data_IF_703979347094
#
_entry.id   IF_703979347094
#
_cell.length_a   1.000
_cell.length_b   1.000
_cell.length_c   1.000
_cell.angle_alpha   90.00
_cell.angle_beta   90.00
_cell.angle_gamma   90.00
#
_symmetry.space_group_name_H-M   'P 1'
#
loop_
_entity.id
_entity.type
_entity.pdbx_description
1 polymer ?
#
# COMPACT_ATOMS: atom_id res chain seq x y z
N UNK A 1 -17.10 8.15 20.10
CA UNK A 1 -16.48 7.72 19.17
C UNK A 1 -15.85 8.47 17.80
N UNK A 2 -14.59 8.22 17.59
CA UNK A 2 -13.72 9.67 16.23
C UNK A 2 -12.83 8.49 15.70
N UNK A 3 -13.54 8.63 14.47
CA UNK A 3 -12.64 8.07 13.17
C UNK A 3 -11.57 8.61 12.68
N UNK A 4 -10.60 7.42 12.51
CA UNK A 4 -9.06 7.50 12.11
C UNK A 4 -8.71 6.84 11.73
N UNK A 5 -7.78 7.02 10.55
CA UNK A 5 -7.49 6.30 9.52
C UNK A 5 -5.52 5.73 9.74
N UNK A 6 -5.20 5.09 9.75
CA UNK A 6 -4.34 4.11 9.72
C UNK A 6 -3.69 4.62 8.14
N UNK A 7 -3.06 5.15 7.43
CA UNK A 7 -2.12 5.16 6.85
C UNK A 7 -0.43 4.25 6.35
N UNK A 8 -0.40 3.80 5.63
CA UNK A 8 1.26 2.84 5.49
C UNK A 8 2.23 4.34 5.17
N UNK A 9 3.15 3.15 6.12
CA UNK A 9 4.36 4.34 6.92
C UNK A 9 4.65 5.44 7.76
N UNK A 10 3.15 5.65 8.08
CA UNK A 10 2.56 6.25 9.38
C UNK A 10 2.38 5.49 10.50
N UNK A 11 3.17 5.80 11.22
CA UNK A 11 3.16 5.01 12.80
C UNK A 11 1.84 5.21 13.78
N UNK A 12 1.28 6.69 13.65
CA UNK A 12 0.11 6.57 14.60
C UNK A 12 -0.94 6.85 13.40
N UNK A 13 -1.90 6.48 13.75
CA UNK A 13 -3.89 6.93 13.60
C UNK A 13 -4.24 8.15 13.64
N UNK A 14 -4.53 8.37 12.55
CA UNK A 14 -4.55 9.99 11.90
C UNK A 14 -6.25 10.00 11.90
N UNK A 15 -6.69 11.53 12.09
CA UNK A 15 -7.87 12.10 12.35
C UNK A 15 -8.63 11.96 10.51
N UNK A 16 -9.77 11.45 10.09
CA UNK A 16 -10.05 11.13 9.12
C UNK A 16 -10.21 12.63 8.45
N UNK A 17 -10.57 13.76 8.97
CA UNK A 17 -10.36 15.33 8.88
C UNK A 17 -9.08 16.13 8.80
N UNK A 18 -7.93 15.33 8.62
CA UNK A 18 -6.88 15.72 8.74
C UNK A 18 -5.70 15.01 7.24
N UNK A 19 -7.05 13.81 7.08
CA UNK A 19 -6.42 13.29 5.67
C UNK A 19 -6.64 14.22 4.81
N UNK A 20 -8.59 14.46 4.66
CA UNK A 20 -8.91 15.06 3.84
C UNK A 20 -8.28 16.00 3.21
N UNK A 21 -8.13 16.92 4.25
CA UNK A 21 -7.58 18.61 4.14
C UNK A 21 -6.30 18.34 3.54
N UNK A 22 -5.52 17.26 3.63
CA UNK A 22 -3.77 16.71 3.40
C UNK A 22 -3.90 16.51 1.70
N UNK A 23 -5.25 15.68 1.32
CA UNK A 23 -5.66 15.72 -0.19
C UNK A 23 -6.05 16.79 -0.89
N UNK A 24 -6.43 18.25 -0.01
CA UNK A 24 -6.59 18.93 -0.74
C UNK A 24 -7.95 19.68 -0.94
N UNK A 25 -8.98 18.90 0.22
CA UNK A 25 -10.00 19.11 0.46
C UNK A 25 -10.41 20.17 1.49
N UNK A 26 -10.38 21.08 1.81
CA UNK A 26 -10.36 22.23 3.10
C UNK A 26 -11.60 22.84 3.41
N UNK A 27 -12.63 22.74 2.63
CA UNK A 27 -13.80 23.51 3.13
C UNK A 27 -14.45 21.88 4.25
N UNK A 28 -15.23 22.20 5.19
CA UNK A 28 -16.03 21.09 5.67
C UNK A 28 -17.06 20.78 5.36
N UNK A 29 -17.80 21.72 4.53
CA UNK A 29 -18.88 21.24 3.86
C UNK A 29 -18.92 20.83 2.64
N UNK A 30 -17.69 20.66 1.70
CA UNK A 30 -17.33 19.51 0.85
C UNK A 30 -16.61 18.45 1.39
N UNK A 31 -15.80 18.31 2.34
CA UNK A 31 -15.75 17.10 2.92
C UNK A 31 -16.93 16.60 3.61
N UNK A 32 -17.78 17.11 4.06
CA UNK A 32 -19.13 16.24 4.30
C UNK A 32 -19.67 15.76 2.71
N UNK A 33 -19.50 16.53 2.14
CA UNK A 33 -20.23 16.26 0.20
C UNK A 33 -19.45 14.84 -0.27
N UNK A 34 -18.67 14.58 0.23
CA UNK A 34 -17.76 13.46 -0.14
C UNK A 34 -17.94 12.40 0.89
N UNK A 35 -18.84 12.41 1.90
CA UNK A 35 -18.64 10.94 2.79
C UNK A 35 -20.52 11.04 2.64
N UNK A 36 -20.99 11.97 3.01
CA UNK A 36 -22.98 11.85 2.91
C UNK A 36 -23.21 12.41 1.60
N UNK A 37 -23.85 11.65 0.53
CA UNK A 37 -24.42 11.85 -0.36
C UNK A 37 -25.87 12.82 -0.84
N UNK A 38 -26.62 12.68 0.91
CA UNK A 38 -27.61 13.08 1.63
C UNK A 38 -27.45 14.26 2.52
N UNK A 39 -27.78 15.05 2.38
CA UNK A 39 -27.26 16.49 3.63
C UNK A 39 -28.54 16.29 4.30
N UNK A 40 -29.90 15.54 4.32
CA UNK A 40 -30.84 15.13 5.23
C UNK A 40 -30.74 14.34 6.42
N UNK A 41 -29.51 13.83 5.90
CA UNK A 41 -29.43 12.49 7.18
C UNK A 41 -28.97 12.98 8.31
N UNK A 42 -29.72 13.47 9.26
CA UNK A 42 -29.50 14.44 10.70
C UNK A 42 -28.37 13.14 10.97
N UNK A 43 -28.56 11.71 11.44
CA UNK A 43 -28.02 10.58 11.71
C UNK A 43 -26.68 10.45 11.77
N UNK A 44 -26.51 10.45 10.11
CA UNK A 44 -24.68 10.50 9.66
C UNK A 44 -24.33 11.46 9.94
N UNK A 45 -24.65 12.73 10.06
CA UNK A 45 -24.09 14.07 10.37
C UNK A 45 -23.57 13.79 11.57
N UNK A 46 -24.29 13.89 12.96
CA UNK A 46 -24.52 13.52 14.02
C UNK A 46 -23.40 12.55 14.38
N UNK A 47 -23.14 11.60 13.75
CA UNK A 47 -22.00 10.93 13.89
C UNK A 47 -20.71 11.40 13.75
N UNK A 48 -20.64 11.89 12.54
CA UNK A 48 -19.33 12.84 12.12
C UNK A 48 -19.22 14.30 12.96
N UNK A 49 -19.61 14.43 13.71
CA UNK A 49 -19.32 15.85 14.05
C UNK A 49 -18.33 15.80 15.28
N UNK A 50 -18.05 14.71 16.21
CA UNK A 50 -16.79 14.35 16.99
C UNK A 50 -15.57 14.16 16.15
N UNK A 51 -15.75 13.66 14.86
CA UNK A 51 -14.90 13.62 13.93
C UNK A 51 -14.17 15.14 13.30
N UNK A 52 -15.11 16.12 13.35
CA UNK A 52 -14.64 17.31 13.28
C UNK A 52 -14.35 17.83 14.43
N UNK A 53 -14.37 18.18 15.24
CA UNK A 53 -13.63 18.41 16.51
C UNK A 53 -12.35 18.15 16.71
N UNK A 54 -11.84 16.91 16.74
CA UNK A 54 -11.10 16.02 16.52
C UNK A 54 -9.65 17.03 15.34
N UNK A 55 -10.42 17.34 14.15
CA UNK A 55 -9.79 18.06 13.07
C UNK A 55 -9.59 19.26 13.49
N UNK A 56 -10.13 20.22 14.32
CA UNK A 56 -10.99 21.14 14.09
C UNK A 56 -9.32 22.30 14.04
N UNK A 57 -8.25 21.90 14.66
CA UNK A 57 -7.20 22.35 14.95
C UNK A 57 -6.44 22.44 13.54
N UNK A 58 -6.35 21.80 12.94
CA UNK A 58 -5.62 21.74 11.76
C UNK A 58 -6.08 22.30 10.01
N UNK A 59 -6.52 23.77 9.87
CA UNK A 59 -7.53 24.25 9.18
C UNK A 59 -6.91 24.20 7.53
N UNK A 60 -5.24 24.43 7.64
CA UNK A 60 -4.57 24.22 6.04
C UNK A 60 -4.14 22.62 5.49
N UNK A 61 -3.78 23.22 4.54
CA UNK A 61 -3.31 21.61 3.94
C UNK A 61 -1.72 21.51 4.49
N UNK A 62 -1.24 22.99 4.50
CA UNK A 62 0.33 22.35 4.59
C UNK A 62 0.03 22.20 6.08
N UNK A 63 -0.52 22.23 6.66
CA UNK A 63 -0.31 22.08 8.41
C UNK A 63 -0.52 20.25 8.30
N UNK A 64 -1.55 20.01 7.65
CA UNK A 64 -2.45 18.57 7.58
C UNK A 64 -0.76 17.32 7.24
N UNK A 65 -0.45 18.46 5.67
CA UNK A 65 0.94 17.51 5.57
C UNK A 65 2.27 17.66 6.50
N UNK A 66 2.15 18.44 7.32
CA UNK A 66 3.43 18.75 8.46
C UNK A 66 3.08 17.43 9.29
N UNK A 67 1.49 17.74 9.94
CA UNK A 67 1.16 16.79 10.85
C UNK A 67 1.11 15.80 10.50
N UNK A 68 1.11 15.09 9.35
CA UNK A 68 0.87 13.79 8.36
C UNK A 68 2.52 13.20 8.71
N UNK A 69 3.46 13.95 7.87
CA UNK A 69 4.96 13.84 8.09
C UNK A 69 5.66 13.54 9.28
N UNK A 70 5.32 14.75 10.45
CA UNK A 70 5.48 13.88 11.77
C UNK A 70 5.93 12.81 12.38
N UNK A 71 4.45 12.55 11.79
CA UNK A 71 4.29 10.82 12.33
C UNK A 71 4.58 9.66 11.56
N UNK A 72 5.58 10.28 10.31
CA UNK A 72 6.52 9.13 9.46
C UNK A 72 7.31 8.22 10.19
N UNK A 73 7.87 7.33 9.72
CA UNK A 73 8.61 6.42 9.77
C UNK A 73 10.12 6.98 10.13
N UNK A 74 10.34 7.77 9.32
CA UNK A 74 12.10 8.72 9.09
C UNK A 74 11.81 10.05 10.52
N UNK A 75 12.29 10.41 11.47
CA UNK A 75 12.14 11.44 12.34
C UNK A 75 13.50 12.11 12.31
N UNK A 76 13.08 13.94 12.64
CA UNK A 76 14.08 14.80 12.64
C UNK A 76 13.95 15.38 10.72
N UNK A 77 13.28 15.23 10.50
CA UNK A 77 12.93 16.23 9.06
C UNK A 77 12.69 17.72 9.36
N UNK A 78 13.26 18.37 8.66
CA UNK A 78 12.58 19.90 8.65
C UNK A 78 11.62 19.68 7.73
N UNK A 79 10.59 20.83 8.12
CA UNK A 79 9.23 21.07 7.97
C UNK A 79 8.76 20.61 6.14
N UNK A 80 10.01 21.25 5.58
CA UNK A 80 9.43 21.31 3.84
C UNK A 80 9.83 19.97 3.88
N UNK A 81 10.52 19.35 4.25
CA UNK A 81 10.88 17.83 3.91
C UNK A 81 9.77 16.80 4.60
N UNK A 82 9.00 16.93 5.77
CA UNK A 82 8.12 16.46 6.25
C UNK A 82 6.52 16.59 5.20
N UNK A 83 6.15 17.94 4.62
CA UNK A 83 5.54 18.31 3.79
C UNK A 83 5.62 17.56 1.99
N UNK A 84 6.75 17.11 1.44
CA UNK A 84 6.94 16.64 0.45
C UNK A 84 7.18 15.23 0.73
N UNK A 85 7.45 14.86 2.01
CA UNK A 85 7.28 13.20 2.71
C UNK A 85 5.85 12.29 2.82
N UNK A 86 5.01 13.56 3.29
CA UNK A 86 3.63 13.57 3.87
C UNK A 86 3.56 13.13 2.09
N UNK A 87 3.21 14.40 1.06
CA UNK A 87 2.87 14.46 -0.36
C UNK A 87 2.91 13.02 -1.11
N UNK A 88 4.23 12.37 -0.82
CA UNK A 88 4.34 11.27 -1.48
C UNK A 88 3.75 9.89 -1.02
N UNK A 89 3.90 10.38 0.01
CA UNK A 89 2.94 9.00 0.85
C UNK A 89 1.39 9.11 0.25
N UNK A 90 0.86 9.97 0.58
CA UNK A 90 -0.80 10.26 0.11
C UNK A 90 -0.62 10.36 -1.51
N UNK A 91 -0.09 10.54 -2.55
CA UNK A 91 0.17 10.23 -3.71
C UNK A 91 0.53 8.31 -4.06
N UNK A 92 1.48 8.25 -3.29
CA UNK A 92 1.87 6.65 -4.16
C UNK A 92 1.40 5.42 -3.21
N UNK A 93 1.10 5.52 -2.03
CA UNK A 93 0.95 4.57 -0.82
C UNK A 93 -0.64 4.69 -0.24
N UNK A 94 -1.29 5.83 -0.36
CA UNK A 94 -2.77 6.03 0.24
C UNK A 94 -3.74 5.70 -1.61
N UNK A 95 -4.26 4.26 -1.23
CA UNK A 95 -4.93 4.44 -2.59
C UNK A 95 -4.47 3.94 -3.71
N UNK A 96 -3.01 3.16 -4.29
CA UNK A 96 -2.82 3.19 -5.29
C UNK A 96 -3.19 2.90 -5.90
N UNK A 97 -4.37 1.90 -6.41
CA UNK A 97 -5.28 1.84 -7.37
C UNK A 97 -5.97 2.83 -8.27
N UNK A 98 -6.53 3.42 -7.17
CA UNK A 98 -7.43 4.74 -7.69
C UNK A 98 -6.17 5.78 -8.35
N UNK A 99 -5.16 6.25 -8.59
CA UNK A 99 -4.04 6.52 -8.95
C UNK A 99 -2.57 6.58 -8.39
N UNK A 100 -2.09 7.15 -8.93
CA UNK A 100 -0.30 6.95 -8.66
C UNK A 100 0.06 8.41 -9.05
N UNK A 101 -0.34 9.12 -9.94
CA UNK A 101 0.02 10.20 -10.80
C UNK A 101 -0.22 11.64 -9.58
N UNK A 102 0.59 12.64 -10.32
CA UNK A 102 0.41 13.67 -9.39
C UNK A 102 -0.80 14.43 -10.03
N UNK A 103 -1.91 15.30 -8.98
CA UNK A 103 -3.09 15.72 -9.71
C UNK A 103 -4.39 14.84 -9.68
N UNK A 104 -4.12 13.69 -8.67
CA UNK A 104 -5.33 12.54 -8.79
C UNK A 104 -5.83 12.64 -7.18
N UNK A 105 -5.26 13.46 -6.53
CA UNK A 105 -5.85 13.60 -5.01
C UNK A 105 -7.31 13.74 -4.85
N UNK A 106 -7.65 14.23 -5.79
CA UNK A 106 -9.63 14.42 -5.63
C UNK A 106 -9.90 13.06 -5.70
N UNK A 107 -9.44 12.38 -6.84
CA UNK A 107 -10.44 11.26 -6.98
C UNK A 107 -10.26 10.46 -5.79
N UNK A 108 -9.03 10.35 -5.82
CA UNK A 108 -8.71 9.89 -3.88
C UNK A 108 -9.70 9.92 -2.79
N UNK A 109 -10.14 11.45 -2.82
CA UNK A 109 -10.72 12.12 -1.93
C UNK A 109 -12.29 11.76 -1.83
N UNK A 110 -12.78 11.23 -3.22
CA UNK A 110 -13.72 10.74 -3.40
C UNK A 110 -13.85 9.00 -2.93
N UNK A 111 -12.65 8.40 -2.96
CA UNK A 111 -12.71 7.41 -2.73
C UNK A 111 -12.78 6.83 -0.65
N UNK A 112 -12.24 7.73 -0.76
CA UNK A 112 -11.71 7.63 0.37
C UNK A 112 -12.92 7.69 1.51
N UNK A 113 -13.85 9.42 1.09
CA UNK A 113 -15.19 9.19 1.41
C UNK A 113 -16.03 8.51 1.31
N UNK A 114 -16.15 7.32 0.15
CA UNK A 114 -16.74 6.32 0.16
C UNK A 114 -16.64 5.13 0.89
N UNK A 115 -15.36 5.26 1.34
CA UNK A 115 -14.66 3.87 2.27
C UNK A 115 -15.56 4.63 3.53
N UNK A 116 -15.34 5.98 4.10
CA UNK A 116 -15.88 6.41 5.32
C UNK A 116 -17.46 5.95 5.59
N UNK A 117 -18.02 6.38 4.07
CA UNK A 117 -19.34 6.42 4.25
C UNK A 117 -19.85 4.94 4.41
N UNK A 118 -18.99 3.90 3.98
CA UNK A 118 -19.48 2.58 3.87
C UNK A 118 -19.44 2.27 5.74
N UNK A 119 -18.31 1.95 6.09
CA UNK A 119 -18.36 2.64 7.07
C UNK A 119 -19.43 2.87 8.24
N UNK A 120 -20.16 4.19 8.33
CA UNK A 120 -21.12 4.61 8.62
C UNK A 120 -22.41 3.65 8.54
N UNK A 121 -22.24 3.18 7.08
CA UNK A 121 -23.89 2.78 6.97
C UNK A 121 -24.19 1.44 7.59
N UNK A 122 -22.40 0.89 7.85
CA UNK A 122 -22.18 -0.30 8.67
C UNK A 122 -23.03 -0.10 10.47
N UNK A 123 -22.43 0.57 10.67
CA UNK A 123 -22.22 1.20 12.15
C UNK A 123 -23.49 1.68 12.64
N UNK A 124 -24.43 2.77 11.79
CA UNK A 124 -25.66 2.50 12.03
C UNK A 124 -26.83 1.56 11.86
N UNK A 125 -26.46 0.56 11.08
CA UNK A 125 -27.08 -1.18 10.78
C UNK A 125 -27.77 -0.94 9.56
N UNK A 126 -27.51 0.51 8.64
CA UNK A 126 -28.09 0.32 7.70
C UNK A 126 -27.44 -0.77 6.50
N UNK A 127 -26.69 -1.60 6.35
CA UNK A 127 -26.01 -1.92 5.75
C UNK A 127 -25.45 -3.29 7.09
N UNK A 128 -25.56 -4.55 6.45
CA UNK A 128 -25.16 -5.73 6.91
C UNK A 128 -23.35 -6.08 6.26
N UNK A 129 -23.06 -5.86 7.80
CA UNK A 129 -21.40 -6.51 7.64
C UNK A 129 -21.17 -7.92 6.52
N UNK A 130 -19.82 -7.31 6.12
CA UNK A 130 -18.99 -8.26 5.07
C UNK A 130 -18.85 -9.51 5.39
N UNK A 131 -19.43 -10.38 4.86
CA UNK A 131 -18.74 -12.12 5.47
C UNK A 131 -17.28 -12.08 4.90
N UNK A 132 -16.42 -12.22 5.74
CA UNK A 132 -15.08 -12.85 5.19
C UNK A 132 -14.46 -14.07 4.96
N UNK A 133 -15.84 -15.03 4.95
CA UNK A 133 -15.61 -16.33 4.00
C UNK A 133 -16.25 -16.98 2.63
N UNK A 134 -17.33 -15.59 2.63
CA UNK A 134 -17.62 -15.60 1.12
C UNK A 134 -16.12 -15.71 -0.09
N UNK A 135 -16.50 -16.93 -0.91
CA UNK A 135 -15.74 -16.89 -2.05
C UNK A 135 -15.78 -16.31 -3.18
N UNK A 136 -16.71 -15.68 -3.22
CA UNK A 136 -16.47 -14.25 -4.04
C UNK A 136 -15.88 -13.35 -3.50
N UNK A 137 -15.49 -13.07 -2.59
CA UNK A 137 -13.65 -11.97 -2.67
C UNK A 137 -12.62 -12.56 -2.70
N UNK A 138 -12.48 -13.46 -2.41
CA UNK A 138 -11.34 -14.33 -1.60
C UNK A 138 -10.60 -14.61 -3.11
N UNK A 139 -9.69 -14.79 -3.82
CA UNK A 139 -8.72 -15.09 -4.77
C UNK A 139 -7.94 -16.23 -4.96
N UNK A 140 -7.53 -16.78 -5.96
CA UNK A 140 -7.03 -17.92 -6.14
C UNK A 140 -5.91 -17.73 -6.94
N UNK A 141 -4.59 -17.43 -6.07
CA UNK A 141 -3.05 -17.45 -7.24
C UNK A 141 -2.57 -18.09 -7.42
N UNK A 142 -2.97 -18.79 -9.12
CA UNK A 142 -2.28 -19.76 -9.87
C UNK A 142 -0.78 -19.88 -10.11
N UNK A 143 -0.27 -20.76 -11.20
CA UNK A 143 0.89 -20.17 -11.15
C UNK A 143 1.22 -19.12 -11.75
N UNK A 144 0.43 -18.25 -12.92
CA UNK A 144 0.84 -17.01 -13.80
C UNK A 144 1.34 -15.94 -12.63
N UNK A 145 0.40 -15.82 -11.17
CA UNK A 145 1.10 -14.56 -10.42
C UNK A 145 1.85 -14.83 -9.63
N UNK A 146 1.60 -16.19 -9.17
CA UNK A 146 3.19 -16.88 -8.00
C UNK A 146 4.29 -16.38 -8.95
N UNK A 147 4.36 -17.02 -10.28
CA UNK A 147 5.58 -16.89 -10.97
C UNK A 147 6.39 -15.57 -11.13
N UNK A 148 5.29 -14.58 -11.89
CA UNK A 148 5.35 -13.19 -11.91
C UNK A 148 5.88 -12.39 -10.83
N UNK A 149 5.26 -13.04 -9.78
CA UNK A 149 6.02 -12.18 -8.17
C UNK A 149 7.45 -12.84 -8.49
N UNK A 150 7.97 -13.93 -8.01
CA UNK A 150 8.75 -14.52 -7.84
C UNK A 150 9.66 -13.79 -8.83
N UNK A 151 9.93 -13.66 -10.06
CA UNK A 151 10.47 -13.38 -11.07
C UNK A 151 10.89 -11.66 -10.43
N UNK A 152 9.36 -10.72 -10.42
CA UNK A 152 10.04 -9.72 -10.39
C UNK A 152 10.97 -9.31 -9.31
N UNK A 153 11.05 -10.23 -8.02
CA UNK A 153 11.83 -10.29 -7.05
C UNK A 153 12.97 -10.73 -6.96
N UNK A 154 12.98 -11.68 -7.95
CA UNK A 154 15.03 -12.31 -8.88
C UNK A 154 15.34 -11.08 -9.71
N UNK A 155 14.29 -10.49 -10.59
CA UNK A 155 14.78 -9.64 -11.58
C UNK A 155 15.58 -8.05 -11.13
N UNK A 156 14.55 -7.72 -9.75
CA UNK A 156 14.89 -6.40 -9.41
C UNK A 156 16.41 -6.76 -8.22
N UNK A 157 16.50 -7.56 -7.77
CA UNK A 157 17.71 -8.34 -7.60
C UNK A 157 18.67 -8.03 -8.38
N UNK A 158 18.64 -8.65 -9.61
CA UNK A 158 19.32 -8.34 -10.55
C UNK A 158 19.79 -7.44 -11.07
N UNK A 159 19.17 -6.19 -11.31
CA UNK A 159 19.28 -4.59 -11.31
C UNK A 159 20.08 -3.86 -10.30
N UNK A 160 19.53 -4.67 -9.09
CA UNK A 160 21.02 -3.74 -7.76
C UNK A 160 22.03 -4.26 -7.71
N UNK A 161 22.26 -5.59 -8.01
CA UNK A 161 23.21 -6.34 -8.42
C UNK A 161 24.24 -5.49 -9.37
N UNK A 162 23.83 -5.23 -10.58
CA UNK A 162 24.37 -4.36 -11.61
C UNK A 162 24.46 -3.09 -11.59
N UNK A 163 23.51 -2.12 -10.26
CA UNK A 163 24.22 -0.87 -10.15
C UNK A 163 24.47 -0.57 -9.46
N UNK A 164 25.33 -1.68 -8.28
CA UNK A 164 26.48 -2.15 -7.58
C UNK A 164 27.40 -1.96 -8.33
N UNK A 165 27.66 -3.31 -8.71
CA UNK A 165 28.83 -3.37 -9.49
C UNK A 165 29.16 -1.93 -10.82
N UNK A 166 28.59 -1.06 -11.52
CA UNK A 166 28.59 -0.10 -11.79
C UNK A 166 29.12 1.28 -11.02
N UNK A 167 28.86 1.23 -10.14
CA UNK A 167 29.35 1.84 -8.82
C UNK A 167 30.64 1.71 -8.60
N UNK A 168 31.30 0.14 -8.33
CA UNK A 168 32.65 0.07 -7.94
C UNK A 168 33.51 0.38 -8.83
N UNK A 169 32.56 -0.24 -10.70
CA UNK A 169 33.84 0.24 -11.74
C UNK A 169 33.99 1.59 -11.54
N UNK A 170 32.96 2.67 -11.06
CA UNK A 170 33.57 4.88 -11.27
C UNK A 170 34.48 4.67 -9.79
N UNK A 171 34.38 4.47 -8.54
CA UNK A 171 35.32 4.27 -7.71
C UNK A 171 36.30 4.10 -8.34
N UNK A 172 37.05 2.66 -9.04
CA UNK A 172 37.79 2.31 -9.02
C UNK A 172 38.70 2.64 -10.21
N UNK A 173 37.97 4.04 -11.07
CA UNK A 173 38.19 3.89 -12.44
C UNK A 173 38.51 2.80 -13.28
N UNK A 174 38.07 1.70 -13.32
CA UNK A 174 37.89 0.26 -14.08
C UNK A 174 36.78 0.74 -15.17
N UNK A 175 36.84 0.53 -16.15
CA UNK A 175 36.20 0.40 -17.35
C UNK A 175 34.92 -0.59 -17.06
N UNK A 176 33.69 -0.42 -17.34
CA UNK A 176 32.33 -0.75 -16.89
C UNK A 176 31.99 -2.25 -18.07
N UNK A 177 32.53 -3.27 -17.68
CA UNK A 177 32.15 -4.75 -18.62
C UNK A 177 30.79 -4.96 -18.12
N UNK A 178 29.74 -4.78 -19.10
CA UNK A 178 28.26 -5.31 -19.01
C UNK A 178 28.14 -6.99 -18.72
N UNK A 179 29.14 -7.68 -19.79
CA UNK A 179 28.62 -9.16 -19.20
C UNK A 179 29.03 -9.34 -18.20
N UNK A 180 30.14 -8.98 -17.42
CA UNK A 180 30.52 -9.37 -16.17
C UNK A 180 29.71 -9.08 -15.60
N UNK A 181 28.88 -7.65 -15.42
CA UNK A 181 27.87 -6.97 -14.16
C UNK A 181 26.79 -8.20 -14.04
N UNK A 182 26.11 -9.10 -15.28
CA UNK A 182 25.06 -9.23 -15.58
C UNK A 182 25.06 -11.08 -14.86
N UNK A 183 24.97 -11.18 -13.53
CA UNK A 183 24.65 -12.64 -13.13
C UNK A 183 23.56 -13.42 -13.51
N UNK A 184 23.44 -13.91 -14.38
CA UNK A 184 22.22 -14.98 -14.72
C UNK A 184 22.00 -16.23 -13.59
N UNK A 185 23.17 -16.19 -13.11
CA UNK A 185 22.73 -17.49 -11.48
C UNK A 185 21.80 -16.99 -10.70
N UNK A 186 21.38 -15.38 -10.59
CA UNK A 186 20.43 -14.69 -9.65
C UNK A 186 19.15 -15.49 -10.18
N UNK A 187 18.75 -15.42 -11.36
CA UNK A 187 17.40 -15.78 -11.80
C UNK A 187 17.49 -17.36 -11.80
N UNK A 188 18.07 -17.92 -12.49
CA UNK A 188 18.55 -19.36 -12.85
C UNK A 188 18.39 -20.28 -11.55
N UNK A 189 19.14 -19.71 -10.42
CA UNK A 189 19.16 -20.56 -8.89
C UNK A 189 18.01 -20.42 -8.27
N UNK A 190 17.91 -19.28 -8.41
CA UNK A 190 16.43 -18.66 -7.83
C UNK A 190 15.14 -19.17 -8.50
N UNK A 191 14.82 -19.12 -9.26
CA UNK A 191 13.73 -19.99 -9.64
C UNK A 191 13.90 -21.05 -9.70
N UNK A 192 14.88 -22.10 -9.65
CA UNK A 192 15.42 -23.42 -9.20
C UNK A 192 15.27 -23.94 -7.86
N UNK A 193 15.57 -23.28 -6.94
CA UNK A 193 15.10 -23.38 -6.03
C UNK A 193 13.97 -22.95 -5.28
N UNK A 194 13.24 -21.90 -5.77
CA UNK A 194 11.82 -21.85 -5.46
C UNK A 194 10.79 -22.86 -5.45
N UNK A 195 11.15 -23.81 -7.06
CA UNK A 195 10.40 -24.57 -7.29
C UNK A 195 10.74 -25.73 -6.78
N UNK A 196 11.90 -26.36 -6.42
CA UNK A 196 12.58 -27.59 -6.08
C UNK A 196 11.91 -27.65 -4.39
N UNK A 197 11.74 -26.69 -3.46
CA UNK A 197 11.80 -26.58 -2.34
C UNK A 197 10.12 -26.19 -2.16
N UNK A 198 9.83 -25.47 -2.77
CA UNK A 198 8.77 -25.07 -2.43
C UNK A 198 8.34 -23.58 -1.30
N UNK A 199 9.70 -22.95 -1.48
CA UNK A 199 9.99 -22.00 -0.81
C UNK A 199 9.72 -20.83 -1.79
N UNK A 200 8.62 -20.14 -1.38
CA UNK A 200 8.29 -18.97 -2.03
C UNK A 200 8.62 -17.42 -2.07
N UNK A 201 10.06 -16.75 -2.03
CA UNK A 201 10.35 -15.57 -1.61
C UNK A 201 11.88 -15.50 -1.40
N UNK A 202 12.49 -14.59 -0.60
CA UNK A 202 13.75 -14.33 -0.37
C UNK A 202 14.12 -14.99 1.31
N UNK A 203 14.95 -15.99 0.30
CA UNK A 203 15.55 -16.71 1.94
C UNK A 203 15.98 -15.95 2.55
N UNK A 204 16.41 -14.82 2.94
CA UNK A 204 16.76 -14.49 3.91
C UNK A 204 16.00 -14.05 4.78
N UNK A 205 14.47 -14.09 4.42
CA UNK A 205 12.73 -13.41 5.39
C UNK A 205 12.56 -14.76 4.99
N UNK A 206 13.16 -15.91 5.70
CA UNK A 206 11.82 -17.29 5.43
C UNK A 206 10.77 -17.52 6.21
N UNK A 207 10.80 -16.51 7.04
CA UNK A 207 9.83 -16.64 8.02
C UNK A 207 8.20 -15.86 7.71
N UNK A 208 8.70 -15.34 6.55
CA UNK A 208 7.67 -14.55 6.12
C UNK A 208 7.42 -15.36 4.56
N UNK A 209 8.51 -16.16 4.31
CA UNK A 209 7.95 -16.43 2.67
C UNK A 209 7.19 -17.81 2.75
N UNK A 210 6.18 -17.74 1.81
CA UNK A 210 5.07 -18.84 1.43
C UNK A 210 5.49 -19.91 1.54
N UNK A 211 5.48 -21.00 2.57
CA UNK A 211 5.65 -22.65 2.06
C UNK A 211 5.19 -23.58 1.52
N UNK A 212 5.19 -24.33 0.79
CA UNK A 212 4.39 -25.49 0.23
C UNK A 212 3.57 -25.43 -1.05
N UNK A 213 4.36 -24.12 -1.71
CA UNK A 213 3.51 -23.46 -2.86
C UNK A 213 3.67 -25.01 -4.12
N UNK A 214 5.02 -24.99 -4.00
CA UNK A 214 5.54 -26.21 -4.75
C UNK A 214 5.38 -27.51 -4.51
N UNK A 215 5.02 -28.95 -4.86
CA UNK A 215 5.16 -29.89 -4.46
C UNK A 215 5.50 -30.65 -5.57
N UNK A 216 5.86 -32.15 -5.03
CA UNK A 216 6.31 -33.47 -5.68
C UNK A 216 4.95 -33.75 -6.50
N UNK A 217 4.28 -33.40 -7.74
CA UNK A 217 3.53 -34.71 -8.45
C UNK A 217 3.55 -35.78 -7.96
N UNK A 218 1.87 -36.02 -7.50
CA UNK A 218 1.18 -37.17 -7.07
C UNK A 218 1.07 -38.05 -8.05
N UNK A 219 1.74 -39.36 -8.13
CA UNK A 219 2.06 -40.10 -9.57
C UNK A 219 1.16 -41.53 -8.97
N UNK A 220 0.72 -41.91 -7.97
CA UNK A 220 -0.06 -43.26 -7.35
C UNK A 220 -0.91 -43.67 -8.06
N UNK A 221 -1.85 -42.73 -8.83
CA UNK A 221 -2.75 -43.19 -9.52
C UNK A 221 -3.20 -42.04 -10.62
N UNK A 222 -3.76 -42.27 -11.68
CA UNK A 222 -4.19 -41.24 -12.99
C UNK A 222 -5.28 -40.02 -12.14
N UNK A 223 -6.15 -40.67 -10.94
CA UNK A 223 -6.95 -39.81 -10.29
C UNK A 223 -6.02 -38.71 -9.25
N UNK A 224 -4.79 -39.44 -8.77
CA UNK A 224 -4.55 -37.98 -7.74
C UNK A 224 -3.75 -37.29 -8.38
N UNK A 225 -3.20 -38.34 -9.76
CA UNK A 225 -2.63 -36.66 -10.96
C UNK A 225 -3.42 -35.70 -11.35
N UNK A 226 -4.65 -35.66 -11.61
CA UNK A 226 -5.69 -34.75 -12.00
C UNK A 226 -5.88 -33.43 -10.58
#
# INVERSE_FOLDING_TARGET
NVMKATIPYIKVDIPIWVVFRGLGVISDRDILEHICYDMQDVQMLEMLKPCIEDGFVIQDREVALDFIGNRGTTTGLSRDRRIRYAQEILQKEMLPHVSMAEGSESKKAYFFGYMIHRLLLAAMERRELDDRDHFGKKRLDLAGPLLSNLFRMLFRKLTKDVYRYLQKCVETHKEFNLTLAVKHQTITNGLKYSLATGNWGDQKKSMSSKAGVSQVLNRYTYASTL
#
